data_IF_229740283923
#
_entry.id   IF_229740283923
#
_cell.length_a   1.000
_cell.length_b   1.000
_cell.length_c   1.000
_cell.angle_alpha   90.00
_cell.angle_beta   90.00
_cell.angle_gamma   90.00
#
_symmetry.space_group_name_H-M   'P 1'
#
loop_
_entity.id
_entity.type
_entity.pdbx_description
1 polymer ?
#
# COMPACT_ATOMS: atom_id res chain seq x y z
N UNK A 1 5.08 3.85 20.84
CA UNK A 1 3.65 3.78 19.99
C UNK A 1 3.90 4.64 18.64
N UNK A 2 3.82 3.60 18.31
CA UNK A 2 3.43 4.94 16.76
C UNK A 2 2.19 5.53 16.32
N UNK A 3 2.08 6.73 16.19
CA UNK A 3 0.82 7.57 16.00
C UNK A 3 0.41 8.33 14.40
N UNK A 4 -0.67 8.26 13.63
CA UNK A 4 -0.83 8.80 12.90
C UNK A 4 -1.29 10.41 12.93
N UNK A 5 -0.62 11.43 12.03
CA UNK A 5 -0.80 12.59 12.45
C UNK A 5 -1.09 13.31 11.18
N UNK A 6 -1.36 14.66 11.35
CA UNK A 6 -2.01 15.57 9.70
C UNK A 6 -2.88 15.07 9.14
N UNK A 7 -3.77 15.19 9.23
CA UNK A 7 -5.36 15.05 9.00
C UNK A 7 -5.31 16.50 7.69
N UNK A 8 -4.61 16.89 7.39
CA UNK A 8 -4.95 18.51 7.13
C UNK A 8 -5.12 18.13 5.05
N UNK A 9 -5.24 16.99 4.42
CA UNK A 9 -5.93 16.36 3.33
C UNK A 9 -7.25 15.17 3.85
N UNK A 10 -7.57 15.14 4.63
CA UNK A 10 -8.45 13.66 4.84
C UNK A 10 -9.87 14.57 4.55
N UNK A 11 -10.39 13.03 3.82
CA UNK A 11 -11.98 13.56 3.68
C UNK A 11 -13.02 12.18 4.05
N UNK A 12 -14.04 12.73 4.24
CA UNK A 12 -15.17 12.37 4.96
C UNK A 12 -15.68 11.28 3.89
N UNK A 13 -15.83 10.21 4.11
CA UNK A 13 -16.84 8.93 3.87
C UNK A 13 -18.08 8.72 3.59
N UNK A 14 -18.49 9.24 2.31
CA UNK A 14 -19.93 9.36 2.00
C UNK A 14 -20.25 10.67 1.54
N UNK A 15 -19.46 11.96 1.44
CA UNK A 15 -20.04 13.15 1.21
C UNK A 15 -19.71 13.00 -0.09
N UNK A 16 -20.94 13.89 -0.96
CA UNK A 16 -20.91 13.65 -2.74
C UNK A 16 -19.39 15.51 -2.91
N UNK A 17 -19.45 15.58 -2.12
CA UNK A 17 -18.35 16.51 -2.14
C UNK A 17 -16.76 15.85 -2.27
N UNK A 18 -16.79 15.35 -3.77
CA UNK A 18 -15.12 15.32 -3.98
C UNK A 18 -14.39 16.03 -4.39
N UNK A 19 -13.50 16.07 -3.95
CA UNK A 19 -12.58 16.72 -4.49
C UNK A 19 -11.49 16.96 -5.58
N UNK A 20 -12.52 18.49 -6.13
CA UNK A 20 -12.15 18.20 -7.53
C UNK A 20 -10.26 18.57 -7.63
N UNK A 21 -9.75 18.18 -9.25
CA UNK A 21 -8.72 18.37 -9.67
C UNK A 21 -7.97 19.59 -10.05
N UNK A 22 -7.34 20.36 -9.22
CA UNK A 22 -7.04 21.65 -8.51
C UNK A 22 -7.78 22.59 -7.53
N UNK A 23 -8.11 21.66 -6.28
CA UNK A 23 -8.03 22.37 -5.13
C UNK A 23 -6.44 21.30 -4.54
N UNK A 24 -6.04 22.45 -4.07
CA UNK A 24 -4.90 22.58 -3.20
C UNK A 24 -4.70 21.19 -2.21
N UNK A 25 -6.15 21.29 -1.75
CA UNK A 25 -6.05 19.97 -0.73
C UNK A 25 -5.62 18.27 -0.83
N UNK A 26 -5.62 18.10 -2.65
CA UNK A 26 -6.21 16.72 -3.52
C UNK A 26 -4.50 15.95 -3.96
N UNK A 27 -3.41 16.77 -3.91
CA UNK A 27 -2.56 15.84 -4.30
C UNK A 27 -1.56 15.41 -3.01
N UNK A 28 -1.87 14.20 -2.66
CA UNK A 28 -0.78 13.21 -1.75
C UNK A 28 1.03 13.69 -2.35
N UNK A 29 1.22 13.15 -1.45
CA UNK A 29 2.94 13.04 -1.39
C UNK A 29 3.05 12.73 -3.22
N UNK A 30 3.63 12.49 -3.55
CA UNK A 30 4.35 12.01 -5.30
C UNK A 30 4.86 10.69 -4.72
N UNK A 31 4.57 9.58 -5.47
CA UNK A 31 5.03 8.60 -5.13
C UNK A 31 4.46 7.75 -4.12
N UNK A 32 3.67 8.45 -2.98
CA UNK A 32 2.98 8.18 -2.13
C UNK A 32 1.68 7.74 -1.93
N UNK A 33 1.06 9.27 -2.90
CA UNK A 33 -0.17 9.25 -3.81
C UNK A 33 -0.41 7.95 -4.55
N UNK A 34 -2.07 7.58 -4.23
CA UNK A 34 -2.32 6.91 -5.17
C UNK A 34 -2.60 7.17 -6.29
N UNK A 35 -2.32 6.29 -7.53
CA UNK A 35 -2.32 7.52 -8.99
C UNK A 35 -3.56 7.49 -9.53
N UNK A 36 -4.76 7.08 -8.82
CA UNK A 36 -6.24 8.00 -9.04
C UNK A 36 -6.19 8.99 -8.29
N UNK A 37 -5.49 9.89 -7.88
CA UNK A 37 -5.05 11.16 -7.06
C UNK A 37 -5.30 11.49 -7.72
N UNK A 38 -4.15 11.42 -9.08
CA UNK A 38 -3.68 12.42 -9.94
C UNK A 38 -4.12 12.30 -11.32
N UNK A 39 -5.37 11.33 -11.28
CA UNK A 39 -6.46 11.23 -12.59
C UNK A 39 -7.91 12.20 -12.34
N UNK A 40 -8.15 13.25 -12.68
CA UNK A 40 -9.27 14.23 -12.49
C UNK A 40 -10.53 13.57 -12.58
N UNK A 41 -10.65 12.49 -13.59
CA UNK A 41 -11.58 11.44 -13.86
C UNK A 41 -11.79 10.39 -12.88
N UNK A 42 -10.88 10.07 -12.18
CA UNK A 42 -11.03 8.72 -11.35
C UNK A 42 -11.71 8.88 -10.24
N UNK A 43 -12.30 7.88 -9.56
CA UNK A 43 -13.23 8.01 -7.55
C UNK A 43 -11.63 7.45 -7.10
N UNK A 44 -11.75 8.43 -5.78
CA UNK A 44 -10.73 7.98 -5.01
C UNK A 44 -11.42 7.50 -3.76
N UNK A 45 -11.28 6.06 -2.79
CA UNK A 45 -11.82 6.05 -2.15
C UNK A 45 -10.86 5.41 -1.01
N UNK A 46 -11.16 4.44 -0.11
CA UNK A 46 -9.89 4.20 1.09
C UNK A 46 -8.83 3.06 0.28
N UNK A 47 -8.92 2.57 -0.60
CA UNK A 47 -7.75 1.91 -1.47
C UNK A 47 -6.84 3.00 -1.39
N UNK A 48 -6.83 4.00 -1.82
CA UNK A 48 -5.74 5.56 -1.52
C UNK A 48 -5.15 5.03 -0.58
N UNK A 49 -5.44 5.02 0.86
CA UNK A 49 -5.19 4.70 1.92
C UNK A 49 -4.36 3.67 1.78
N UNK A 50 -4.90 2.21 1.52
CA UNK A 50 -3.92 1.12 1.25
C UNK A 50 -2.72 1.37 0.02
N UNK A 51 -2.86 1.77 -0.72
CA UNK A 51 -1.76 2.28 -1.51
C UNK A 51 -0.48 3.29 -0.88
N UNK A 52 -0.85 4.39 -0.02
CA UNK A 52 0.27 4.92 0.64
C UNK A 52 1.04 4.63 1.75
N UNK A 53 0.03 3.25 2.61
CA UNK A 53 0.51 2.32 3.41
C UNK A 53 1.45 1.51 2.68
N UNK A 54 1.49 1.11 1.88
CA UNK A 54 2.46 0.06 0.99
C UNK A 54 3.53 0.81 0.31
N UNK A 55 3.61 2.52 0.54
CA UNK A 55 4.23 2.87 -0.96
C UNK A 55 5.25 2.78 0.73
N UNK A 56 4.95 3.16 1.68
CA UNK A 56 5.73 3.68 3.01
C UNK A 56 6.36 2.76 3.50
N UNK A 57 5.44 1.38 3.33
CA UNK A 57 6.02 0.05 3.63
C UNK A 57 7.28 -0.17 2.56
N UNK A 58 7.02 -0.37 1.34
CA UNK A 58 8.16 -0.19 0.56
C UNK A 58 9.30 0.63 0.98
N UNK A 59 9.31 1.88 1.08
CA UNK A 59 10.02 2.75 1.47
C UNK A 59 10.84 2.44 3.08
N UNK A 60 10.23 2.14 3.69
CA UNK A 60 10.63 1.98 5.50
C UNK A 60 11.76 0.58 5.32
N UNK A 61 11.07 -0.37 4.25
CA UNK A 61 12.00 -1.81 4.63
C UNK A 61 13.15 -1.81 3.04
N UNK A 62 12.87 -1.27 2.14
CA UNK A 62 14.02 -1.19 1.09
C UNK A 62 14.73 -0.05 0.92
N UNK A 63 14.84 1.30 1.72
CA UNK A 63 15.16 2.19 1.91
C UNK A 63 15.27 3.37 0.33
N UNK A 64 14.60 2.93 -0.28
CA UNK A 64 14.45 3.07 -1.43
C UNK A 64 12.90 4.28 -1.88
N UNK A 65 13.47 5.42 -2.28
CA UNK A 65 12.56 6.65 -2.10
C UNK A 65 11.22 6.64 -3.44
N UNK A 66 9.88 6.44 -3.15
CA UNK A 66 9.16 6.09 -4.22
C UNK A 66 9.24 7.23 -4.90
N UNK A 67 8.95 8.48 -4.66
CA UNK A 67 9.62 9.70 -5.22
C UNK A 67 10.36 9.94 -6.21
N UNK A 68 11.44 8.78 -6.32
CA UNK A 68 12.87 9.46 -7.21
C UNK A 68 12.67 8.03 -7.93
N UNK A 69 12.15 6.26 -7.31
CA UNK A 69 12.51 5.32 -8.05
C UNK A 69 11.12 4.36 -7.76
N UNK A 70 10.73 3.69 -8.79
CA UNK A 70 9.63 3.19 -9.45
C UNK A 70 9.62 1.92 -7.81
N UNK A 71 8.14 1.78 -7.46
CA UNK A 71 8.08 0.71 -6.54
C UNK A 71 7.81 -0.78 -7.50
N UNK A 72 9.18 -1.53 -6.90
CA UNK A 72 9.62 -2.71 -7.68
C UNK A 72 9.40 -3.67 -6.73
N UNK A 73 9.42 -5.02 -7.28
CA UNK A 73 9.83 -6.29 -6.08
C UNK A 73 10.86 -6.21 -5.20
N UNK A 74 10.06 -5.51 -3.69
CA UNK A 74 11.08 -5.52 -2.83
C UNK A 74 12.30 -6.64 -2.47
N UNK A 75 12.30 -7.76 -2.73
CA UNK A 75 13.29 -8.66 -3.37
C UNK A 75 14.69 -8.15 -3.67
N UNK A 76 13.90 -7.77 -5.07
CA UNK A 76 15.11 -7.23 -5.70
C UNK A 76 16.41 -6.15 -5.35
N UNK A 77 15.47 -5.68 -4.16
CA UNK A 77 16.50 -4.45 -3.46
C UNK A 77 16.94 -5.45 -1.97
N UNK A 78 16.26 -5.90 -1.45
CA UNK A 78 16.50 -6.44 -0.38
C UNK A 78 15.77 -8.02 -0.29
N UNK A 79 16.92 -8.91 -0.87
CA UNK A 79 16.85 -10.74 -1.15
C UNK A 79 15.98 -11.29 0.31
N UNK A 80 16.44 -10.60 1.52
CA UNK A 80 16.48 -11.55 2.65
C UNK A 80 14.69 -11.35 3.53
N UNK A 81 14.10 -10.17 2.76
CA UNK A 81 12.86 -10.26 3.26
C UNK A 81 11.91 -11.51 2.61
N UNK A 82 10.75 -11.98 3.33
CA UNK A 82 9.68 -12.79 3.41
C UNK A 82 9.41 -12.27 2.04
N UNK A 83 9.05 -13.79 1.30
CA UNK A 83 8.14 -13.56 0.23
C UNK A 83 6.34 -12.99 -0.03
N UNK A 84 6.17 -13.54 1.64
CA UNK A 84 4.76 -12.42 1.72
C UNK A 84 4.72 -11.09 2.03
N UNK A 85 5.82 -10.75 2.72
CA UNK A 85 5.90 -9.02 2.71
C UNK A 85 6.06 -8.58 1.80
N UNK A 86 6.72 -9.14 0.47
CA UNK A 86 7.20 -8.75 -1.09
C UNK A 86 5.59 -8.30 -1.43
N UNK A 87 4.70 -9.80 -1.57
CA UNK A 87 3.55 -9.73 -2.39
C UNK A 87 2.56 -8.96 -1.46
N UNK A 88 2.68 -8.33 0.10
CA UNK A 88 1.51 -7.42 0.49
C UNK A 88 1.71 -6.22 -0.40
N UNK A 89 3.21 -5.91 0.09
CA UNK A 89 3.64 -4.44 -0.62
C UNK A 89 2.92 -4.27 -1.96
N UNK A 90 3.22 -5.56 -2.79
CA UNK A 90 3.09 -5.56 -3.99
C UNK A 90 1.33 -5.24 -4.00
N UNK A 91 0.61 -5.85 -3.64
CA UNK A 91 -0.83 -6.17 -3.69
C UNK A 91 -1.25 -4.51 -3.27
N UNK A 92 -0.63 -4.01 -2.20
CA UNK A 92 -1.33 -2.77 -1.66
C UNK A 92 -0.81 -1.79 -2.51
N UNK A 93 0.18 -1.63 -3.57
CA UNK A 93 0.28 -0.75 -4.51
C UNK A 93 0.62 -1.38 -5.88
N UNK A 94 -0.52 -1.81 -6.37
CA UNK A 94 -1.23 -2.16 -7.74
C UNK A 94 -1.74 -0.72 -7.67
N UNK A 95 -1.76 -0.82 -9.34
CA UNK A 95 -2.01 0.66 -9.92
C UNK A 95 -3.53 1.23 -10.17
N UNK A 96 -4.18 -0.49 -10.31
CA UNK A 96 -5.44 -0.51 -10.19
C UNK A 96 -6.28 -0.85 -8.77
N UNK A 97 -7.04 0.22 -8.30
CA UNK A 97 -7.69 0.22 -7.15
C UNK A 97 -8.08 -1.37 -7.10
N UNK A 98 -9.08 -1.94 -7.72
CA UNK A 98 -9.67 -3.07 -8.28
C UNK A 98 -8.91 -4.50 -7.44
N UNK A 99 -7.22 -4.08 -7.59
CA UNK A 99 -6.33 -5.03 -7.47
C UNK A 99 -5.82 -5.62 -5.64
N UNK A 100 -5.59 -4.17 -4.75
CA UNK A 100 -5.35 -4.09 -3.77
C UNK A 100 -6.15 -4.44 -2.89
N UNK A 101 -5.58 -4.56 -1.16
CA UNK A 101 -6.73 -4.55 -0.44
C UNK A 101 -7.98 -3.77 -0.29
N UNK A 102 -9.29 -4.86 -0.15
CA UNK A 102 -10.41 -3.73 0.36
C UNK A 102 -10.50 -2.15 1.25
N UNK A 103 -9.24 -2.80 1.78
CA UNK A 103 -9.24 -1.14 2.77
C UNK A 103 -7.95 -2.13 4.18
N UNK A 104 -7.71 -1.05 4.93
CA UNK A 104 -6.48 -1.55 5.55
C UNK A 104 -6.65 -2.47 6.76
N UNK A 105 -7.80 -2.72 6.82
CA UNK A 105 -8.47 -4.00 7.82
C UNK A 105 -7.93 -5.06 7.63
N UNK A 106 -8.09 -5.35 6.07
CA UNK A 106 -7.89 -6.72 5.64
C UNK A 106 -5.99 -7.02 5.50
N UNK A 107 -5.54 -5.39 4.86
CA UNK A 107 -4.22 -5.07 4.87
C UNK A 107 -3.23 -5.71 6.08
N UNK A 108 -3.96 -5.47 6.94
CA UNK A 108 -3.04 -5.22 8.40
C UNK A 108 -3.19 -6.36 9.01
N UNK A 109 -4.59 -7.70 8.24
CA UNK A 109 -4.43 -9.09 8.73
C UNK A 109 -3.26 -9.70 8.08
N UNK A 110 -3.50 -9.74 6.78
CA UNK A 110 -2.05 -10.01 6.44
C UNK A 110 -0.76 -9.73 6.54
N UNK A 111 -0.25 -8.34 7.46
CA UNK A 111 0.76 -7.89 7.89
C UNK A 111 1.18 -9.12 8.68
N UNK A 112 0.06 -9.20 9.88
CA UNK A 112 0.44 -9.78 11.07
C UNK A 112 0.75 -11.54 10.87
N UNK A 113 -0.03 -12.16 9.40
CA UNK A 113 0.25 -12.96 9.08
C UNK A 113 0.78 -13.14 7.99
N UNK A 114 2.21 -12.38 7.61
CA UNK A 114 2.83 -12.48 6.66
C UNK A 114 3.73 -13.63 6.23
N UNK A 115 4.16 -14.24 7.62
CA UNK A 115 4.86 -15.36 7.14
C UNK A 115 4.15 -16.78 7.30
N UNK A 116 3.13 -16.77 7.53
CA UNK A 116 2.49 -18.14 6.85
C UNK A 116 1.85 -17.97 5.31
N UNK A 117 2.16 -16.57 4.48
CA UNK A 117 2.38 -16.54 3.19
C UNK A 117 3.51 -17.08 2.34
N UNK A 118 4.40 -17.41 3.51
CA UNK A 118 5.97 -17.63 3.16
C UNK A 118 5.82 -19.13 2.48
N UNK A 119 6.44 -19.57 0.99
CA UNK A 119 6.57 -20.64 0.40
C UNK A 119 7.13 -21.68 1.32
N UNK A 120 8.02 -21.39 2.10
CA UNK A 120 8.95 -22.48 2.65
C UNK A 120 8.38 -22.57 4.11
N UNK A 121 7.08 -21.47 4.85
CA UNK A 121 6.46 -21.93 5.72
C UNK A 121 5.48 -23.38 5.13
N UNK A 122 4.69 -22.70 4.14
CA UNK A 122 4.00 -23.62 3.76
C UNK A 122 4.50 -24.95 3.39
N UNK A 123 6.05 -25.28 2.89
CA UNK A 123 6.09 -26.52 2.64
C UNK A 123 6.72 -27.24 4.07
N UNK A 124 7.55 -26.58 5.27
CA UNK A 124 7.32 -27.19 6.89
C UNK A 124 6.10 -27.84 6.80
N UNK A 125 5.33 -27.36 6.94
CA UNK A 125 3.70 -27.77 7.20
C UNK A 125 3.44 -29.04 6.84
N UNK A 126 4.02 -29.28 4.98
CA UNK A 126 3.65 -30.76 4.37
C UNK A 126 4.82 -31.73 4.83
N UNK A 127 5.75 -31.33 5.13
CA UNK A 127 6.91 -32.47 5.77
C UNK A 127 6.28 -33.08 6.77
N UNK A 128 5.38 -32.78 7.84
CA UNK A 128 4.92 -33.04 8.92
C UNK A 128 3.60 -34.19 9.22
N UNK A 129 3.65 -34.90 7.73
CA UNK A 129 2.98 -35.55 7.96
C UNK A 129 3.21 -36.97 6.63
#
# INVERSE_FOLDING_TARGET
MVKLIDFGIALESGTEDRPHIGDDRTLGTPGYGAPEQFDPNASVDSRADVYALGATLFHLLTGSDPRRNAIVATRTIRPGLSEGMERIIGRATSACPGDRYAGCVEMAYDLLHYRERDRAHRLMLVRRW
#
